data_IF_769696956811
#
_entry.id   IF_769696956811
#
_cell.length_a   1.000
_cell.length_b   1.000
_cell.length_c   1.000
_cell.angle_alpha   90.00
_cell.angle_beta   90.00
_cell.angle_gamma   90.00
#
_symmetry.space_group_name_H-M   'P 1'
#
loop_
_entity.id
_entity.type
_entity.pdbx_description
1 polymer ?
#
# COMPACT_ATOMS: atom_id res chain seq x y z
N UNK A 1 21.07 -5.29 -7.54
CA UNK A 1 20.04 -5.06 -6.44
C UNK A 1 20.10 -4.03 -5.43
N UNK A 2 19.34 -3.02 -5.05
CA UNK A 2 19.45 -2.35 -3.96
C UNK A 2 18.19 -2.56 -3.04
N UNK A 3 18.65 -2.45 -1.95
CA UNK A 3 17.73 -2.11 -0.64
C UNK A 3 17.72 -0.85 -0.06
N UNK A 4 16.45 -0.55 0.54
CA UNK A 4 16.67 0.60 1.47
C UNK A 4 15.69 0.40 2.74
N UNK A 5 16.11 0.75 3.45
CA UNK A 5 14.88 1.03 4.84
C UNK A 5 14.62 2.45 5.48
N UNK A 6 13.85 2.87 6.06
CA UNK A 6 12.94 4.12 6.17
C UNK A 6 12.07 3.72 6.95
N UNK A 7 12.58 4.81 8.36
CA UNK A 7 11.23 4.95 9.20
C UNK A 7 10.97 6.41 9.19
N UNK A 8 9.52 6.76 9.13
CA UNK A 8 9.15 8.08 8.81
C UNK A 8 8.14 8.54 10.21
N UNK A 9 8.07 9.69 10.71
CA UNK A 9 7.02 9.75 11.69
C UNK A 9 6.99 11.23 11.00
N UNK A 10 5.37 11.73 11.57
CA UNK A 10 5.00 12.79 11.77
C UNK A 10 3.61 12.89 12.69
N UNK A 11 3.53 14.03 12.83
CA UNK A 11 2.67 14.91 13.81
C UNK A 11 1.41 14.92 13.41
N UNK A 12 1.90 15.91 12.09
CA UNK A 12 0.75 16.30 11.47
C UNK A 12 1.28 16.36 10.12
N UNK A 13 0.27 16.20 8.87
CA UNK A 13 0.83 16.40 7.59
C UNK A 13 0.33 17.49 6.84
N UNK A 14 0.17 18.69 6.91
CA UNK A 14 0.47 20.16 7.06
C UNK A 14 0.48 20.00 5.04
N UNK A 15 -1.33 20.07 4.75
CA UNK A 15 -0.67 19.71 3.53
C UNK A 15 -1.44 20.88 2.35
N UNK A 16 -1.94 21.76 3.43
CA UNK A 16 -2.74 23.35 3.25
C UNK A 16 -2.53 24.42 3.91
N UNK A 17 -1.94 25.49 3.39
CA UNK A 17 -2.15 26.59 3.73
C UNK A 17 -3.28 27.32 5.10
N UNK A 18 -4.61 26.35 4.63
CA UNK A 18 -5.83 26.63 5.21
C UNK A 18 -5.71 25.73 6.70
N UNK A 19 -5.77 26.21 7.71
CA UNK A 19 -5.74 25.46 9.33
C UNK A 19 -6.61 24.19 8.79
N UNK A 20 -8.00 24.98 8.72
CA UNK A 20 -9.50 23.56 8.47
C UNK A 20 -8.93 22.55 7.80
N UNK A 21 -8.64 22.53 6.51
CA UNK A 21 -7.91 21.63 5.11
C UNK A 21 -7.09 21.15 5.78
N UNK A 22 -6.00 21.23 6.62
CA UNK A 22 -4.79 20.44 7.13
C UNK A 22 -5.11 19.61 8.40
N UNK A 23 -5.99 20.37 9.14
CA UNK A 23 -6.80 19.68 10.07
C UNK A 23 -7.58 18.55 10.30
N UNK A 24 -8.60 18.79 9.15
CA UNK A 24 -10.18 17.97 9.08
C UNK A 24 -9.57 16.75 8.17
N UNK A 25 -8.52 16.97 7.41
CA UNK A 25 -8.34 15.60 6.10
C UNK A 25 -7.53 14.54 6.82
N UNK A 26 -6.90 14.31 8.14
CA UNK A 26 -6.08 13.16 8.92
C UNK A 26 -7.19 12.39 9.74
N UNK A 27 -6.92 11.25 9.81
CA UNK A 27 -7.30 10.35 10.88
C UNK A 27 -6.91 10.78 12.15
N UNK A 28 -7.51 11.15 13.66
CA UNK A 28 -6.81 11.76 15.06
C UNK A 28 -7.86 10.80 15.38
N UNK A 29 -7.41 10.94 17.09
CA UNK A 29 -8.14 10.93 17.97
C UNK A 29 -8.87 12.10 18.74
N UNK A 30 -7.75 12.99 18.86
CA UNK A 30 -7.90 14.51 19.13
C UNK A 30 -7.69 15.30 18.35
N UNK A 31 -8.33 16.30 17.83
CA UNK A 31 -7.71 17.44 16.86
C UNK A 31 -6.67 18.56 17.64
N UNK A 32 -6.85 18.58 19.44
CA UNK A 32 -6.02 19.52 19.64
C UNK A 32 -5.17 18.91 20.30
N UNK A 33 -4.58 17.79 20.59
CA UNK A 33 -3.10 16.71 20.79
C UNK A 33 -2.62 15.85 20.08
N UNK A 34 -1.79 16.36 18.71
CA UNK A 34 -1.25 15.66 17.78
C UNK A 34 -0.30 15.18 18.13
N UNK A 35 -0.56 13.43 17.62
CA UNK A 35 0.92 12.29 18.44
C UNK A 35 1.22 12.17 17.38
N UNK A 36 2.79 11.94 17.69
CA UNK A 36 3.24 11.28 16.48
C UNK A 36 2.64 9.82 15.92
N UNK A 37 2.92 9.59 14.70
CA UNK A 37 2.78 8.23 14.33
C UNK A 37 3.39 8.00 12.82
N UNK A 38 2.80 6.88 12.32
CA UNK A 38 4.19 6.39 11.32
C UNK A 38 3.25 7.64 9.76
N UNK A 39 4.48 8.01 8.87
CA UNK A 39 3.78 8.96 7.96
C UNK A 39 2.86 8.02 6.76
N UNK A 40 1.64 8.36 6.47
CA UNK A 40 1.05 7.80 5.17
C UNK A 40 2.10 8.20 3.55
N UNK A 41 3.34 8.77 4.13
CA UNK A 41 4.03 8.45 2.94
C UNK A 41 5.18 7.34 3.23
N UNK A 42 5.06 6.52 4.32
CA UNK A 42 6.76 5.74 4.53
C UNK A 42 6.26 4.71 3.66
N UNK A 43 7.51 4.04 3.07
CA UNK A 43 7.62 2.85 2.39
C UNK A 43 8.25 2.15 3.15
N UNK A 44 8.45 1.42 3.60
CA UNK A 44 9.18 0.99 5.24
C UNK A 44 10.58 0.23 4.62
N UNK A 45 10.26 -0.62 3.39
CA UNK A 45 11.07 -1.22 3.13
C UNK A 45 10.95 -1.35 1.34
N UNK A 46 12.04 -1.17 0.41
CA UNK A 46 12.25 -1.22 -0.67
C UNK A 46 13.04 -2.05 -1.33
N UNK A 47 13.27 -2.71 -2.28
CA UNK A 47 13.74 -3.63 -2.90
C UNK A 47 13.48 -3.43 -4.65
N UNK A 48 14.74 -3.05 -5.42
CA UNK A 48 15.05 -2.81 -6.70
C UNK A 48 15.87 -3.56 -7.03
N UNK A 49 15.84 -4.34 -8.18
CA UNK A 49 16.26 -5.33 -8.91
C UNK A 49 16.33 -5.10 -10.11
N UNK A 50 17.64 -5.78 -11.15
CA UNK A 50 17.94 -5.17 -11.81
C UNK A 50 18.73 -6.45 -12.28
N UNK A 51 18.53 -7.02 -13.42
CA UNK A 51 19.49 -8.27 -13.95
C UNK A 51 19.63 -8.25 -15.14
N UNK A 52 20.84 -8.43 -15.96
CA UNK A 52 20.85 -8.34 -17.34
C UNK A 52 21.93 -9.78 -17.67
N UNK A 53 21.71 -10.31 -18.90
CA UNK A 53 22.77 -11.10 -19.40
C UNK A 53 23.16 -10.90 -20.66
N UNK A 54 23.75 -11.10 -20.88
CA UNK A 54 24.44 -10.63 -22.87
C UNK A 54 25.25 -11.88 -23.06
N UNK A 55 24.54 -12.16 -24.63
CA UNK A 55 25.64 -13.98 -24.81
C UNK A 55 25.52 -13.70 -26.54
N UNK A 56 25.88 -14.98 -26.89
CA UNK A 56 25.29 -15.45 -27.89
C UNK A 56 24.63 -16.92 -28.14
N UNK A 57 23.68 -16.90 -28.17
CA UNK A 57 22.80 -18.18 -28.42
C UNK A 57 22.58 -18.57 -29.68
N UNK A 58 22.78 -17.63 -30.97
CA UNK A 58 22.53 -18.27 -32.12
C UNK A 58 23.57 -17.98 -32.88
N UNK A 59 24.65 -18.67 -32.86
CA UNK A 59 25.81 -17.92 -33.65
C UNK A 59 26.76 -16.78 -33.18
N UNK A 60 26.55 -16.12 -34.38
CA UNK A 60 27.42 -14.70 -33.96
C UNK A 60 26.63 -13.43 -33.55
N UNK A 61 25.14 -14.13 -33.74
CA UNK A 61 24.45 -13.17 -33.09
C UNK A 61 24.01 -12.33 -32.00
N UNK A 62 24.02 -11.96 -31.18
CA UNK A 62 24.02 -11.34 -29.62
C UNK A 62 22.56 -11.33 -29.35
N UNK A 63 21.84 -12.16 -28.07
CA UNK A 63 20.81 -12.46 -27.51
C UNK A 63 21.33 -11.70 -25.84
N UNK A 64 19.94 -11.17 -25.77
CA UNK A 64 19.87 -9.98 -24.36
C UNK A 64 18.82 -10.90 -23.32
N UNK A 65 18.81 -10.12 -22.51
CA UNK A 65 17.46 -10.85 -21.11
C UNK A 65 17.69 -9.89 -20.16
N UNK A 66 17.17 -9.24 -20.49
CA UNK A 66 17.01 -8.17 -18.53
C UNK A 66 15.71 -8.50 -18.17
N UNK A 67 16.08 -8.12 -16.57
CA UNK A 67 15.15 -8.67 -15.75
C UNK A 67 14.91 -7.17 -14.71
N UNK A 68 13.89 -6.51 -14.64
CA UNK A 68 13.82 -5.56 -13.62
C UNK A 68 12.70 -5.49 -12.96
N UNK A 69 12.59 -5.16 -11.79
CA UNK A 69 11.36 -4.74 -11.26
C UNK A 69 11.74 -4.48 -9.69
N UNK A 70 10.90 -4.05 -9.02
CA UNK A 70 10.83 -3.54 -7.66
C UNK A 70 9.92 -4.67 -7.04
N UNK A 71 10.21 -4.73 -5.31
CA UNK A 71 9.05 -5.32 -4.35
C UNK A 71 9.78 -4.07 -2.89
N UNK A 72 8.46 -3.33 -2.30
CA UNK A 72 8.11 -2.48 -1.44
C UNK A 72 6.98 -3.03 -0.42
N UNK A 73 7.32 -2.46 0.83
CA UNK A 73 6.21 -2.35 1.79
C UNK A 73 5.02 -1.70 1.39
N UNK A 74 3.87 -1.83 1.64
CA UNK A 74 2.95 -1.24 1.99
C UNK A 74 2.51 0.28 2.62
N UNK A 75 1.97 0.74 2.08
CA UNK A 75 1.92 2.23 2.62
C UNK A 75 1.03 1.86 4.18
N UNK A 76 1.44 3.00 5.36
CA UNK A 76 0.74 2.99 6.35
C UNK A 76 -1.00 2.98 6.70
N UNK A 77 -2.01 2.90 6.85
CA UNK A 77 -3.32 3.34 7.01
C UNK A 77 -3.93 3.54 8.27
N UNK A 78 -5.29 4.05 8.67
CA UNK A 78 -5.30 4.22 9.80
C UNK A 78 -7.02 3.25 9.58
N UNK A 79 -7.64 2.63 10.46
CA UNK A 79 -8.65 2.42 10.38
C UNK A 79 -9.75 3.40 11.50
N UNK A 80 -10.59 4.31 10.68
CA UNK A 80 -11.85 4.36 11.04
C UNK A 80 -13.14 4.44 11.01
N UNK A 81 -13.78 5.01 11.72
CA UNK A 81 -15.45 5.61 11.76
C UNK A 81 -15.75 5.55 10.25
N UNK A 82 -16.83 5.31 9.91
CA UNK A 82 -17.24 5.69 8.59
C UNK A 82 -18.55 6.76 9.19
N UNK A 83 -18.13 8.45 8.60
CA UNK A 83 -18.91 9.13 8.45
C UNK A 83 -18.23 9.93 9.63
N UNK A 84 -18.53 11.45 10.14
CA UNK A 84 -18.08 12.53 11.56
C UNK A 84 -18.44 12.12 12.65
N UNK A 85 -17.62 11.34 13.61
CA UNK A 85 -18.73 11.34 14.60
C UNK A 85 -18.00 12.54 15.60
N UNK A 86 -17.14 12.99 15.55
CA UNK A 86 -16.74 14.28 16.29
C UNK A 86 -17.44 15.69 15.66
N UNK A 87 -18.07 15.36 14.30
CA UNK A 87 -18.83 17.20 14.12
C UNK A 87 -17.78 18.09 13.40
N UNK A 88 -16.50 17.71 13.37
CA UNK A 88 -15.62 18.30 12.59
C UNK A 88 -15.73 18.46 11.10
N UNK A 89 -16.06 17.74 10.89
CA UNK A 89 -16.20 18.08 9.18
C UNK A 89 -17.54 18.06 8.79
N UNK A 90 -17.64 18.56 7.00
CA UNK A 90 -18.93 18.81 6.92
C UNK A 90 -19.02 18.39 5.58
N UNK A 91 -18.03 17.25 4.80
CA UNK A 91 -17.83 17.01 3.78
C UNK A 91 -17.77 15.05 4.02
N UNK A 92 -18.12 14.53 5.25
CA UNK A 92 -18.03 13.45 5.10
C UNK A 92 -16.99 12.61 4.98
N UNK A 93 -15.98 12.85 4.97
CA UNK A 93 -14.43 12.23 5.25
C UNK A 93 -14.32 11.43 6.52
N UNK A 94 -13.82 10.23 6.32
CA UNK A 94 -13.43 9.58 7.83
C UNK A 94 -12.21 10.18 8.40
N UNK A 95 -12.41 10.82 9.61
CA UNK A 95 -11.37 11.19 10.73
C UNK A 95 -11.63 10.34 11.67
N UNK A 96 -12.16 10.04 12.41
CA UNK A 96 -12.19 9.61 13.90
C UNK A 96 -11.33 8.14 13.85
N UNK A 97 -10.70 8.04 14.44
CA UNK A 97 -9.69 6.98 14.43
C UNK A 97 -10.87 5.77 15.29
N UNK A 98 -10.50 4.57 14.39
CA UNK A 98 -11.86 3.47 15.40
C UNK A 98 -11.24 3.26 17.04
N UNK A 99 -12.29 3.28 17.55
CA UNK A 99 -12.01 2.86 19.09
C UNK A 99 -13.06 1.48 18.84
N UNK A 100 -12.08 0.54 19.55
CA UNK A 100 -11.98 -0.97 19.73
C UNK A 100 -12.89 -0.99 21.25
N UNK A 101 -14.19 -1.56 20.88
CA UNK A 101 -14.47 -1.93 22.46
C UNK A 101 -13.85 -2.83 23.24
N UNK A 102 -14.20 -2.78 24.30
CA UNK A 102 -13.61 -3.75 25.00
C UNK A 102 -15.02 -4.62 25.35
N UNK A 103 -14.58 -6.34 25.58
CA UNK A 103 -15.94 -6.74 25.78
C UNK A 103 -16.47 -6.16 26.96
N UNK A 104 -17.92 -6.30 27.08
CA UNK A 104 -18.95 -5.37 27.26
C UNK A 104 -18.88 -4.05 27.73
N UNK A 105 -17.72 -3.32 26.97
CA UNK A 105 -17.80 -1.88 26.93
C UNK A 105 -19.01 -0.87 27.63
N UNK A 106 -19.35 -0.25 28.86
CA UNK A 106 -20.53 -0.12 28.85
C UNK A 106 -20.72 1.58 28.56
N UNK A 107 -19.78 2.29 27.99
CA UNK A 107 -19.52 3.60 26.90
C UNK A 107 -19.54 2.84 25.34
N UNK A 108 -20.31 1.70 24.79
CA UNK A 108 -20.55 1.34 24.16
C UNK A 108 -21.70 1.07 23.62
N UNK A 109 -22.88 1.74 22.97
CA UNK A 109 -24.14 1.40 22.19
C UNK A 109 -24.25 0.76 21.70
N UNK A 110 -24.70 -0.45 20.83
CA UNK A 110 -24.79 -1.19 19.59
C UNK A 110 -26.23 -0.32 19.28
N UNK A 111 -26.42 -0.71 17.97
CA UNK A 111 -28.02 -0.32 17.26
C UNK A 111 -28.71 -1.72 17.13
N UNK A 112 -29.78 -1.71 17.21
CA UNK A 112 -30.35 -2.78 17.05
C UNK A 112 -30.14 -4.12 16.02
N UNK A 113 -30.82 -4.96 16.29
CA UNK A 113 -29.53 -5.86 14.80
C UNK A 113 -28.38 -5.97 14.66
N UNK A 114 -27.60 -4.90 15.56
CA UNK A 114 -26.06 -4.99 14.93
C UNK A 114 -25.49 -6.41 15.32
N UNK A 115 -24.75 -6.90 14.44
CA UNK A 115 -24.04 -8.55 14.55
C UNK A 115 -22.78 -8.38 15.40
N UNK A 116 -23.09 -8.35 16.50
CA UNK A 116 -21.56 -8.71 17.54
C UNK A 116 -20.55 -9.51 17.43
N UNK A 117 -21.15 -10.92 16.65
CA UNK A 117 -20.10 -11.69 16.93
C UNK A 117 -19.30 -11.79 15.73
N UNK A 118 -20.35 -10.95 14.26
CA UNK A 118 -19.63 -11.09 13.29
C UNK A 118 -18.74 -9.88 13.30
N UNK A 119 -19.05 -8.83 13.99
CA UNK A 119 -17.83 -7.79 14.20
C UNK A 119 -16.90 -8.19 14.99
N UNK A 120 -16.96 -8.91 16.44
CA UNK A 120 -15.46 -9.71 16.94
C UNK A 120 -14.76 -10.18 15.91
N UNK A 121 -15.62 -10.97 15.51
CA UNK A 121 -14.25 -11.99 14.41
C UNK A 121 -13.70 -11.37 13.14
N UNK A 122 -14.20 -10.30 13.08
CA UNK A 122 -13.53 -8.94 12.18
C UNK A 122 -12.66 -8.47 12.76
N UNK A 123 -12.62 -8.15 14.30
CA UNK A 123 -11.42 -7.20 15.25
C UNK A 123 -10.58 -8.71 14.80
N UNK A 124 -10.29 -9.55 15.60
CA UNK A 124 -9.74 -10.94 15.43
C UNK A 124 -9.27 -11.27 14.65
N UNK A 125 -9.89 -11.04 13.02
CA UNK A 125 -8.82 -11.48 11.72
C UNK A 125 -8.15 -10.32 11.34
N UNK A 126 -8.13 -9.04 11.43
CA UNK A 126 -7.70 -7.97 11.02
C UNK A 126 -6.77 -7.67 11.99
N UNK A 127 -6.50 -8.19 13.25
CA UNK A 127 -5.75 -7.53 14.63
C UNK A 127 -5.92 -6.76 15.25
N UNK A 128 -7.03 -6.21 15.13
CA UNK A 128 -7.67 -4.69 15.90
C UNK A 128 -7.87 -5.23 17.25
N UNK A 129 -8.17 -6.48 17.88
CA UNK A 129 -8.58 -6.95 19.24
C UNK A 129 -7.54 -6.93 20.03
N UNK A 130 -6.15 -6.70 19.36
CA UNK A 130 -5.17 -6.22 20.26
C UNK A 130 -5.32 -4.57 21.16
N UNK A 131 -6.03 -3.99 20.14
CA UNK A 131 -6.39 -2.64 20.98
C UNK A 131 -8.00 -2.34 21.46
N UNK A 132 -8.57 -3.32 22.00
CA UNK A 132 -9.61 -3.84 23.27
C UNK A 132 -9.13 -2.33 24.01
N UNK A 133 -10.24 -1.72 24.15
CA UNK A 133 -10.87 -0.33 25.14
C UNK A 133 -9.89 0.88 24.42
N UNK A 134 -9.16 1.00 23.13
CA UNK A 134 -8.62 1.97 23.03
C UNK A 134 -9.12 2.28 22.09
N UNK A 135 -8.79 3.18 21.43
CA UNK A 135 -8.52 3.55 19.72
C UNK A 135 -7.61 3.03 19.15
N UNK A 136 -7.72 3.09 18.09
CA UNK A 136 -6.05 2.18 16.89
C UNK A 136 -5.65 3.48 16.46
N UNK A 137 -3.93 3.59 16.92
CA UNK A 137 -3.30 4.35 16.70
C UNK A 137 -3.58 4.68 15.09
N UNK A 138 -2.61 5.86 14.85
CA UNK A 138 -3.24 6.36 13.64
C UNK A 138 -1.86 5.55 12.37
N UNK A 139 -1.83 5.11 11.34
CA UNK A 139 -1.00 4.86 10.67
C UNK A 139 -0.52 3.46 10.95
N UNK A 140 -1.12 2.73 11.93
CA UNK A 140 -0.93 1.31 12.45
C UNK A 140 -0.94 0.20 11.79
N UNK A 141 -1.47 0.03 10.61
CA UNK A 141 -1.45 -0.75 9.86
C UNK A 141 -0.88 -0.54 8.41
N UNK A 142 -0.46 -1.48 7.82
CA UNK A 142 0.31 -1.18 6.34
C UNK A 142 -0.63 -2.26 5.36
N UNK A 143 -0.69 -1.50 4.18
CA UNK A 143 -1.26 -2.23 2.85
C UNK A 143 -0.49 -3.39 2.42
N UNK A 144 -0.61 -4.10 1.53
CA UNK A 144 0.08 -5.42 1.20
C UNK A 144 1.41 -5.28 0.44
N UNK A 145 2.07 -5.86 0.77
CA UNK A 145 3.20 -5.33 -0.18
C UNK A 145 3.18 -5.45 -1.49
N UNK A 146 3.65 -4.64 -2.06
CA UNK A 146 3.34 -3.97 -3.67
C UNK A 146 4.51 -4.53 -4.90
N UNK A 147 4.94 -4.41 -5.90
CA UNK A 147 5.87 -4.83 -6.79
C UNK A 147 5.68 -5.32 -8.05
N UNK A 148 6.71 -5.15 -8.86
CA UNK A 148 6.60 -5.94 -10.41
C UNK A 148 7.97 -6.10 -10.90
N UNK A 149 7.95 -7.46 -11.94
CA UNK A 149 8.68 -7.92 -12.18
C UNK A 149 8.68 -7.53 -13.70
N UNK A 150 9.59 -7.18 -14.49
CA UNK A 150 9.77 -7.00 -16.39
C UNK A 150 10.34 -8.03 -16.56
N UNK A 151 10.64 -8.66 -17.94
CA UNK A 151 11.45 -9.27 -18.36
C UNK A 151 11.44 -8.76 -20.11
N UNK A 152 12.60 -8.68 -20.25
CA UNK A 152 13.15 -8.26 -21.90
C UNK A 152 14.08 -9.06 -22.29
N UNK A 153 13.36 -9.49 -23.75
CA UNK A 153 14.27 -10.65 -24.11
C UNK A 153 14.46 -10.20 -25.40
N UNK A 154 15.84 -10.08 -26.27
CA UNK A 154 15.95 -8.84 -27.35
C UNK A 154 17.19 -9.96 -28.01
N UNK A 155 16.91 -10.19 -29.47
CA UNK A 155 17.43 -11.40 -30.22
C UNK A 155 18.14 -10.40 -31.93
N UNK A 156 19.38 -10.70 -31.62
CA UNK A 156 19.96 -10.13 -32.89
C UNK A 156 19.58 -10.82 -34.43
N UNK A 157 18.59 -10.17 -35.25
CA UNK A 157 19.02 -10.95 -36.34
C UNK A 157 19.68 -10.75 -37.97
N UNK A 158 20.19 -12.17 -38.15
CA UNK A 158 20.86 -11.65 -39.60
C UNK A 158 20.09 -10.90 -40.74
N UNK A 159 21.07 -9.83 -41.28
CA UNK A 159 20.39 -8.81 -41.73
C UNK A 159 21.08 -9.23 -43.42
N UNK A 160 21.33 -10.37 -44.06
CA UNK A 160 21.72 -10.89 -45.16
C UNK A 160 22.52 -9.95 -46.42
N UNK A 161 23.52 -9.41 -45.55
CA UNK A 161 24.57 -8.30 -46.29
C UNK A 161 23.86 -6.79 -46.29
N UNK A 162 23.15 -6.62 -45.39
CA UNK A 162 22.49 -4.95 -45.60
C UNK A 162 23.65 -4.44 -44.33
N UNK A 163 24.49 -3.57 -44.17
CA UNK A 163 25.46 -2.87 -43.54
C UNK A 163 24.02 -2.56 -42.53
N UNK A 164 23.78 -3.26 -41.31
CA UNK A 164 23.16 -2.70 -40.13
C UNK A 164 23.07 -3.53 -39.22
N UNK A 165 22.37 -3.41 -37.84
CA UNK A 165 21.70 -4.29 -37.18
C UNK A 165 20.58 -4.24 -36.79
N UNK A 166 19.67 -5.28 -37.42
CA UNK A 166 18.35 -5.73 -36.49
C UNK A 166 18.04 -6.08 -35.11
N UNK A 167 17.59 -5.61 -34.73
CA UNK A 167 16.59 -6.44 -33.76
C UNK A 167 15.48 -6.46 -33.08
N UNK A 168 15.48 -8.19 -32.61
CA UNK A 168 13.70 -8.33 -32.13
C UNK A 168 13.95 -8.02 -30.95
N UNK A 169 12.90 -7.65 -30.11
CA UNK A 169 12.68 -7.67 -28.92
C UNK A 169 11.24 -8.11 -28.31
N UNK A 170 10.98 -8.29 -27.31
CA UNK A 170 9.71 -8.69 -26.99
C UNK A 170 10.05 -8.15 -25.41
N UNK A 171 9.01 -7.27 -24.57
CA UNK A 171 9.23 -6.88 -23.21
C UNK A 171 7.57 -7.55 -22.63
N UNK A 172 7.86 -8.38 -21.74
CA UNK A 172 6.51 -8.72 -20.78
C UNK A 172 6.47 -8.04 -19.37
N UNK A 173 5.87 -6.89 -19.25
CA UNK A 173 5.60 -6.29 -18.04
C UNK A 173 4.87 -7.11 -17.38
N UNK A 174 5.21 -6.76 -15.41
CA UNK A 174 4.37 -7.56 -14.83
C UNK A 174 4.72 -9.43 -14.91
N UNK A 175 5.70 -10.28 -15.11
CA UNK A 175 5.46 -11.25 -15.70
C UNK A 175 4.80 -12.65 -14.60
N UNK A 176 5.25 -11.79 -13.53
CA UNK A 176 4.69 -12.73 -12.04
C UNK A 176 3.31 -13.11 -11.99
N UNK A 177 2.32 -11.77 -12.88
CA UNK A 177 1.04 -11.89 -13.26
C UNK A 177 0.57 -13.24 -14.06
N UNK A 178 1.29 -13.55 -14.95
CA UNK A 178 1.11 -14.38 -15.72
C UNK A 178 1.40 -16.03 -14.49
N UNK A 179 2.00 -16.12 -13.88
CA UNK A 179 1.81 -17.38 -12.84
C UNK A 179 0.94 -17.16 -12.15
N UNK A 180 0.91 -15.89 -11.10
CA UNK A 180 -0.82 -15.53 -10.56
C UNK A 180 -0.87 -14.17 -10.76
N UNK A 181 -2.53 -14.40 -10.82
CA UNK A 181 -2.78 -13.33 -11.19
C UNK A 181 -3.01 -12.12 -10.28
N UNK A 182 -3.04 -12.53 -8.81
CA UNK A 182 -3.19 -11.78 -7.20
C UNK A 182 -1.88 -11.12 -7.30
N UNK A 183 -0.41 -11.59 -8.01
CA UNK A 183 0.73 -10.99 -8.05
C UNK A 183 1.03 -9.67 -8.98
N UNK A 184 1.40 -8.88 -8.41
CA UNK A 184 1.89 -7.65 -9.01
C UNK A 184 0.63 -6.31 -9.28
N UNK A 185 -0.46 -6.67 -8.35
CA UNK A 185 -1.57 -6.22 -8.04
C UNK A 185 -1.08 -4.70 -6.88
N UNK A 186 -1.42 -4.14 -7.40
CA UNK A 186 -1.38 -2.71 -6.06
C UNK A 186 -2.42 -2.41 -5.30
N UNK A 187 -2.62 -3.25 -4.14
CA UNK A 187 -4.16 -2.55 -3.17
C UNK A 187 -3.72 -1.01 -2.56
N UNK A 188 -4.31 -0.28 -3.31
CA UNK A 188 -4.11 0.80 -1.90
C UNK A 188 -5.50 0.82 -1.25
N UNK A 189 -5.19 1.16 0.16
CA UNK A 189 -6.12 1.41 1.03
C UNK A 189 -6.13 3.14 1.36
N UNK A 190 -6.14 3.61 -0.05
CA UNK A 190 -5.93 5.27 0.62
C UNK A 190 -7.41 5.66 1.02
N UNK A 191 -7.55 6.18 2.23
CA UNK A 191 -8.51 6.65 2.64
C UNK A 191 -9.38 5.67 3.64
N UNK A 192 -8.46 4.98 4.26
CA UNK A 192 -9.15 4.08 5.45
C UNK A 192 -10.61 3.63 5.63
N UNK A 193 -11.09 3.45 4.01
CA UNK A 193 -11.95 2.26 3.83
C UNK A 193 -11.86 1.52 3.07
N UNK A 194 -12.21 0.23 4.05
CA UNK A 194 -11.81 -1.02 3.39
C UNK A 194 -13.07 -1.24 2.01
N UNK A 195 -12.97 -0.91 1.07
CA UNK A 195 -14.42 -1.27 0.12
C UNK A 195 -13.81 -3.17 -0.08
N UNK A 196 -14.38 -3.70 0.58
CA UNK A 196 -14.33 -5.07 0.35
C UNK A 196 -15.37 -5.27 -1.02
N UNK A 197 -14.29 -5.49 -1.73
CA UNK A 197 -14.93 -6.29 -3.15
C UNK A 197 -15.24 -7.78 -2.85
#
# INVERSE_FOLDING_TARGET
>A
LSYAHQEREMAHAMTSSIIFSSATRFPVFDHLTPVNSPSHYEIEHAFDYKLSWQGNIFGDLETSIALNGFRQSGTPFSYTFLGDLSGYRTDGENIDLLYVPSLNDPNVLYADGFDIDAFNQFLDDSGLSGYRGSAVPRNSFNSPWEGTFDVRIAQELPTGGINGKATFFVDIENVLNLINSDWGGFENYAGGTMNSR
#
